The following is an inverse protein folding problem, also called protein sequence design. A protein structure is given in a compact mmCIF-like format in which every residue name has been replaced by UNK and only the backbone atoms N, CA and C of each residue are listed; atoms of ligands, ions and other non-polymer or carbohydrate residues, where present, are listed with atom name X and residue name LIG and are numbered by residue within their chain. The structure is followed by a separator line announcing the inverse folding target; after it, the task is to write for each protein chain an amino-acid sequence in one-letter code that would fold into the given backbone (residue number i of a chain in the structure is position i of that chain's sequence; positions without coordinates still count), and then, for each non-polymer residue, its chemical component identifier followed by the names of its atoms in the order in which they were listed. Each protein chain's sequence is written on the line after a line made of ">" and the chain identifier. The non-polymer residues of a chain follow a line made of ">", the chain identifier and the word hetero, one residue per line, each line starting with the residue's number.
data_IF_737649729256
#
_entry.id   IF_737649729256
#
_cell.length_a   1.000
_cell.length_b   1.000
_cell.length_c   1.000
_cell.angle_alpha   90.00
_cell.angle_beta   90.00
_cell.angle_gamma   90.00
#
_symmetry.space_group_name_H-M   'P 1'
#
loop_
_entity.id
_entity.type
_entity.pdbx_description
1 polymer ?
#
# COMPACT_ATOMS: atom_id res chain seq x y z
N UNK A 1 4.71 -3.38 14.71
CA UNK A 1 4.57 -1.75 13.62
C UNK A 1 3.41 -1.77 12.70
N UNK A 2 2.96 -1.01 13.12
CA UNK A 2 1.98 -0.43 12.45
C UNK A 2 1.64 0.08 11.23
N UNK A 3 1.11 -0.42 10.38
CA UNK A 3 0.51 0.12 9.34
C UNK A 3 -0.62 0.24 8.65
N UNK A 4 -1.19 0.76 7.51
CA UNK A 4 -2.25 1.35 7.42
C UNK A 4 -2.71 0.83 5.86
N UNK A 5 -3.84 0.78 5.55
CA UNK A 5 -4.04 0.42 4.16
C UNK A 5 -6.21 0.46 3.69
N UNK A 6 -6.30 1.45 2.90
CA UNK A 6 -7.50 1.87 2.97
C UNK A 6 -8.15 0.35 1.40
N UNK A 7 -8.91 -0.26 1.66
CA UNK A 7 -9.66 -1.22 1.53
C UNK A 7 -11.32 -1.98 0.95
N UNK A 8 -11.86 -1.96 0.05
CA UNK A 8 -13.11 -2.50 0.09
C UNK A 8 -13.66 -2.81 1.19
N UNK A 9 -14.47 -2.62 2.48
CA UNK A 9 -15.22 -3.57 3.52
C UNK A 9 -16.29 -3.94 3.59
N UNK A 10 -16.61 -5.14 3.59
CA UNK A 10 -18.15 -6.07 3.38
C UNK A 10 -18.54 -6.43 4.81
N UNK A 11 -19.00 -5.93 5.84
CA UNK A 11 -18.94 -6.61 7.39
C UNK A 11 -19.56 -7.81 7.07
N UNK A 12 -20.41 -8.60 6.34
CA UNK A 12 -21.03 -10.01 6.01
C UNK A 12 -20.01 -10.78 5.50
N UNK A 13 -18.98 -10.45 4.47
CA UNK A 13 -17.98 -10.89 4.03
C UNK A 13 -17.06 -11.94 4.75
N UNK A 14 -17.07 -13.70 4.02
CA UNK A 14 -16.36 -14.22 4.72
C UNK A 14 -14.90 -14.64 4.72
N UNK A 15 -14.00 -14.71 5.49
CA UNK A 15 -12.66 -15.22 5.24
C UNK A 15 -12.40 -15.91 4.19
N UNK A 16 -11.19 -15.17 3.25
CA UNK A 16 -10.85 -15.34 1.59
C UNK A 16 -11.75 -14.70 0.77
N UNK A 17 -13.07 -14.33 0.86
CA UNK A 17 -14.27 -13.14 -0.23
C UNK A 17 -13.80 -11.86 -0.26
N UNK A 18 -14.41 -11.59 -0.97
CA UNK A 18 -14.14 -10.02 -1.81
C UNK A 18 -14.92 -9.19 -0.72
N UNK A 19 -14.25 -8.07 0.16
CA UNK A 19 -14.82 -7.50 1.01
C UNK A 19 -14.13 -7.63 2.78
N UNK A 20 -13.69 -8.89 2.49
CA UNK A 20 -12.93 -9.17 4.18
C UNK A 20 -12.11 -8.34 4.32
N UNK A 21 -10.99 -7.87 5.76
CA UNK A 21 -10.11 -7.26 5.72
C UNK A 21 -8.88 -8.03 5.06
N UNK A 22 -8.53 -9.22 4.96
CA UNK A 22 -7.62 -10.02 4.81
C UNK A 22 -7.69 -10.78 3.73
N UNK A 23 -8.72 -10.48 2.49
CA UNK A 23 -8.63 -10.74 1.10
C UNK A 23 -7.38 -10.45 0.30
N UNK A 24 -6.99 -11.78 -0.10
CA UNK A 24 -5.92 -11.42 -1.42
C UNK A 24 -6.88 -11.47 -2.60
N UNK A 25 -6.82 -10.33 -3.28
CA UNK A 25 -7.45 -10.11 -4.81
C UNK A 25 -6.05 -10.84 -5.55
N UNK A 26 -6.49 -12.29 -6.19
CA UNK A 26 -6.29 -12.99 -7.52
C UNK A 26 -6.39 -12.70 -8.70
N UNK A 27 -5.75 -12.55 -9.67
CA UNK A 27 -4.68 -12.04 -9.95
C UNK A 27 -4.30 -10.66 -9.28
N UNK A 28 -3.25 -10.56 -8.79
CA UNK A 28 -3.41 -9.10 -8.58
C UNK A 28 -2.23 -8.55 -10.07
N UNK A 29 -3.21 -6.89 -10.23
CA UNK A 29 -2.73 -6.47 -11.51
C UNK A 29 -2.62 -5.16 -11.58
N UNK A 30 -1.77 -4.16 -12.06
CA UNK A 30 -1.68 -2.69 -12.06
C UNK A 30 -1.26 -2.13 -10.55
N UNK A 31 -0.71 -2.46 -10.03
CA UNK A 31 0.14 -2.38 -8.79
C UNK A 31 1.58 -2.00 -9.17
N UNK A 32 2.33 -1.23 -8.66
CA UNK A 32 3.68 -1.12 -8.65
C UNK A 32 4.95 -2.17 -8.65
N UNK A 33 4.53 -2.95 -7.79
CA UNK A 33 5.51 -4.30 -7.24
C UNK A 33 4.93 -5.53 -7.45
N UNK A 34 3.78 -5.60 -7.96
CA UNK A 34 2.57 -6.82 -8.80
C UNK A 34 3.55 -7.56 -9.43
N UNK A 35 3.56 -9.01 -9.15
CA UNK A 35 4.04 -9.79 -10.31
C UNK A 35 3.33 -11.46 -9.49
N UNK A 36 3.49 -11.81 -11.22
CA UNK A 36 2.40 -13.29 -10.64
C UNK A 36 3.21 -14.35 -9.72
N UNK A 37 4.39 -14.30 -9.56
CA UNK A 37 5.35 -15.39 -8.82
C UNK A 37 4.20 -15.28 -7.09
N UNK A 38 3.94 -13.95 -6.71
CA UNK A 38 3.61 -13.82 -4.96
C UNK A 38 2.41 -12.49 -4.78
N UNK A 39 1.87 -12.65 -4.23
CA UNK A 39 1.16 -11.62 -3.46
C UNK A 39 1.90 -10.57 -2.51
N UNK A 40 1.24 -8.71 -2.88
CA UNK A 40 1.87 -7.70 -2.53
C UNK A 40 0.74 -7.18 -1.43
N UNK A 41 1.16 -6.85 -0.36
CA UNK A 41 0.25 -5.88 0.65
C UNK A 41 0.60 -4.30 0.70
N UNK A 42 0.16 -3.47 -0.21
CA UNK A 42 0.17 -2.32 -0.09
C UNK A 42 -0.30 -1.63 0.91
N UNK A 43 0.09 -0.93 1.80
CA UNK A 43 -0.04 -0.34 3.13
C UNK A 43 0.98 0.92 2.90
N UNK A 44 0.42 1.76 3.78
CA UNK A 44 1.30 3.10 4.45
C UNK A 44 1.74 3.08 5.63
N UNK A 45 2.75 3.70 5.87
CA UNK A 45 3.13 4.26 7.36
C UNK A 45 2.64 4.99 8.38
N UNK A 46 1.61 6.11 7.75
CA UNK A 46 0.72 7.11 7.76
C UNK A 46 -0.75 6.35 7.24
N UNK A 47 -1.97 7.09 8.15
CA UNK A 47 -3.20 6.50 8.24
C UNK A 47 -3.67 7.39 6.61
N UNK A 48 -3.09 8.86 7.02
CA UNK A 48 -3.86 9.52 6.07
C UNK A 48 -2.72 9.65 4.44
N UNK A 49 -1.65 8.89 4.55
CA UNK A 49 -0.80 8.43 3.82
C UNK A 49 -1.56 7.12 2.95
N UNK A 50 -2.50 6.36 3.49
CA UNK A 50 -3.20 5.59 3.11
C UNK A 50 -4.16 5.71 2.14
N UNK A 51 -4.58 6.63 2.60
CA UNK A 51 -6.17 7.78 2.17
C UNK A 51 -5.78 8.18 1.01
N UNK A 52 -4.71 8.89 1.14
CA UNK A 52 -3.84 9.82 0.31
C UNK A 52 -3.64 9.34 -1.32
N UNK A 53 -3.09 7.80 -0.96
CA UNK A 53 -2.89 7.08 -1.80
C UNK A 53 -4.41 6.41 -2.60
N UNK A 54 -5.32 6.13 -1.44
CA UNK A 54 -6.49 5.24 -2.16
C UNK A 54 -7.57 6.49 -3.35
N UNK A 55 -7.28 7.90 -2.33
CA UNK A 55 -8.29 9.07 -2.97
C UNK A 55 -7.60 10.26 -3.56
N UNK A 56 -6.44 10.04 -4.04
CA UNK A 56 -5.66 11.55 -4.15
C UNK A 56 -5.67 11.18 -6.01
N UNK A 57 -5.85 10.68 -6.75
CA UNK A 57 -6.44 10.94 -8.28
C UNK A 57 -7.92 11.18 -7.85
N UNK A 58 -8.90 11.47 -7.57
CA UNK A 58 -9.87 11.57 -7.60
C UNK A 58 -9.55 13.56 -7.17
N UNK A 59 -10.70 14.39 -8.67
CA UNK A 59 -9.92 15.71 -8.54
C UNK A 59 -11.45 16.24 -7.70
N UNK A 60 -11.95 15.53 -6.97
CA UNK A 60 -13.61 15.92 -5.92
C UNK A 60 -13.48 14.71 -5.07
N UNK A 61 -13.45 15.44 -3.69
CA UNK A 61 -13.79 14.33 -2.51
C UNK A 61 -15.39 14.40 -2.33
N UNK A 62 -16.07 13.84 -1.85
CA UNK A 62 -17.16 13.55 -1.45
C UNK A 62 -18.05 11.79 -1.19
N UNK A 63 -19.09 12.05 -0.39
CA UNK A 63 -19.18 10.65 0.29
C UNK A 63 -19.24 9.62 -0.58
N UNK A 64 -19.60 9.75 -1.61
CA UNK A 64 -19.41 8.41 -3.12
C UNK A 64 -18.13 7.98 -3.04
N UNK A 65 -17.19 8.90 -2.70
CA UNK A 65 -15.75 8.24 -3.11
C UNK A 65 -15.59 7.09 -2.08
N UNK A 66 -15.96 7.02 -0.90
CA UNK A 66 -16.19 5.73 -0.19
C UNK A 66 -16.86 4.28 -0.97
N UNK A 67 -17.83 4.25 -1.38
CA UNK A 67 -18.53 3.42 -2.27
C UNK A 67 -17.56 2.13 -3.09
N UNK A 68 -17.85 0.96 -2.92
CA UNK A 68 -17.11 0.02 -4.21
C UNK A 68 -18.26 -0.45 -4.93
N UNK A 69 -18.71 0.09 -5.79
CA UNK A 69 -19.88 -0.80 -6.93
C UNK A 69 -19.21 -2.05 -7.32
N UNK A 70 -18.04 -2.41 -7.24
CA UNK A 70 -17.47 -3.94 -7.77
C UNK A 70 -17.58 -5.45 -6.37
N UNK A 71 -17.97 -4.62 -5.17
CA UNK A 71 -18.55 -5.51 -4.04
C UNK A 71 -19.55 -4.72 -3.56
N UNK A 72 -21.16 -5.17 -3.83
CA UNK A 72 -22.79 -4.46 -3.57
C UNK A 72 -22.48 -4.31 -1.82
N UNK A 73 -22.90 -3.34 -1.71
CA UNK A 73 -22.65 -3.15 -0.47
C UNK A 73 -21.36 -2.41 0.30
N UNK A 74 -20.44 -2.91 0.02
CA UNK A 74 -19.33 -2.64 0.61
C UNK A 74 -18.69 -0.70 -0.16
N UNK A 75 -18.34 -0.23 1.35
CA UNK A 75 -17.52 0.64 1.41
C UNK A 75 -15.67 0.82 2.04
N UNK A 76 -15.37 1.75 1.50
CA UNK A 76 -13.82 2.05 2.07
C UNK A 76 -13.86 1.72 3.13
N UNK A 77 -12.76 1.26 3.84
CA UNK A 77 -12.66 1.28 5.36
C UNK A 77 -11.20 1.37 5.52
N UNK A 78 -10.69 1.93 6.16
CA UNK A 78 -9.29 2.10 6.84
C UNK A 78 -9.40 0.73 7.98
N UNK A 79 -8.32 -0.28 7.67
CA UNK A 79 -7.60 -1.02 7.78
C UNK A 79 -6.63 -0.95 8.99
N UNK A 80 -6.43 -0.80 10.39
CA UNK A 80 -5.38 -0.87 10.63
C UNK A 80 -4.45 -2.17 10.90
N UNK A 81 -3.20 -2.11 10.28
CA UNK A 81 -2.20 -3.60 10.73
C UNK A 81 -1.18 -3.62 11.20
N UNK A 82 -0.83 -4.48 11.75
CA UNK A 82 0.53 -4.43 12.48
C UNK A 82 1.35 -5.42 11.68
N UNK A 83 2.81 -5.18 10.86
CA UNK A 83 3.95 -5.97 10.34
C UNK A 83 4.57 -6.16 11.20
N UNK A 84 5.57 -7.58 11.77
CA UNK A 84 7.10 -7.47 12.71
C UNK A 84 7.51 -6.34 12.46
N UNK A 85 8.34 -5.59 13.78
CA UNK A 85 9.32 -4.76 14.12
C UNK A 85 10.60 -5.29 13.16
N UNK A 86 10.74 -6.81 13.21
CA UNK A 86 11.91 -6.68 12.61
C UNK A 86 11.78 -7.34 11.16
N UNK A 87 11.02 -6.68 10.68
CA UNK A 87 10.72 -6.40 9.31
C UNK A 87 11.85 -6.14 8.43
N UNK A 88 12.37 -6.87 7.65
CA UNK A 88 13.76 -6.92 6.29
C UNK A 88 12.84 -5.46 5.36
N UNK A 89 13.12 -4.94 5.66
CA UNK A 89 12.57 -3.46 4.42
C UNK A 89 13.64 -2.83 3.53
N UNK A 90 13.36 -3.66 2.40
CA UNK A 90 14.57 -2.21 1.33
C UNK A 90 13.90 -1.04 1.11
N UNK A 91 14.68 -0.37 1.92
CA UNK A 91 14.16 1.31 1.53
C UNK A 91 14.82 1.94 0.65
N UNK A 92 13.61 2.08 -0.31
CA UNK A 92 14.13 3.14 -1.72
C UNK A 92 14.33 4.31 -2.19
N UNK A 93 13.86 5.23 -0.54
CA UNK A 93 14.21 6.13 -0.08
C UNK A 93 15.90 6.85 1.20
N UNK A 94 16.42 5.52 0.91
CA UNK A 94 17.75 5.42 0.68
C UNK A 94 18.80 5.65 -0.71
N UNK A 95 19.58 6.43 -0.63
CA UNK A 95 20.05 6.29 -1.71
C UNK A 95 20.98 5.30 -1.74
N UNK A 96 21.20 5.02 -1.12
CA UNK A 96 22.80 3.30 -1.21
C UNK A 96 22.29 2.50 -1.95
N UNK A 97 20.76 2.01 -1.18
CA UNK A 97 20.28 1.44 -2.04
C UNK A 97 19.72 1.69 -3.31
N UNK A 98 19.78 2.76 -4.38
CA UNK A 98 19.31 2.94 -5.13
C UNK A 98 20.48 2.43 -6.08
N UNK A 99 21.33 2.99 -5.46
CA UNK A 99 22.89 3.04 -6.31
C UNK A 99 23.04 1.33 -6.37
N UNK A 100 22.49 0.09 -5.18
CA UNK A 100 22.96 -1.15 -5.58
C UNK A 100 21.76 -1.69 -6.16
N UNK A 101 20.85 -0.76 -6.17
CA UNK A 101 19.80 -1.91 -7.71
C UNK A 101 19.72 -1.16 -9.35
N UNK A 102 21.31 0.21 -9.02
CA UNK A 102 20.76 0.65 -10.57
C UNK A 102 19.56 1.15 -10.97
N UNK A 103 18.70 1.77 -9.36
CA UNK A 103 17.91 2.61 -9.94
C UNK A 103 17.76 3.79 -9.66
N UNK A 104 17.11 4.60 -10.20
CA UNK A 104 16.93 6.36 -9.81
C UNK A 104 15.71 6.52 -9.57
N UNK A 105 15.77 7.83 -8.63
CA UNK A 105 14.59 8.10 -7.97
C UNK A 105 13.45 8.22 -8.90
N UNK A 106 13.91 8.78 -10.26
CA UNK A 106 12.53 9.18 -11.81
C UNK A 106 12.30 7.54 -11.56
N UNK A 107 12.36 6.57 -11.45
CA UNK A 107 12.27 5.40 -11.55
C UNK A 107 11.19 4.66 -10.57
N UNK A 108 11.43 4.95 -9.57
CA UNK A 108 10.59 4.83 -8.36
C UNK A 108 9.51 5.35 -8.12
N UNK A 109 9.42 6.97 -8.83
CA UNK A 109 7.88 8.00 -8.78
C UNK A 109 7.51 7.93 -9.94
N UNK A 110 7.69 7.44 -11.26
CA UNK A 110 7.29 7.56 -12.60
C UNK A 110 6.42 6.25 -12.57
N UNK A 111 4.74 6.31 -12.83
CA UNK A 111 4.07 5.21 -13.67
C UNK A 111 4.34 4.91 -14.50
N UNK A 112 5.60 4.03 -14.22
CA UNK A 112 5.83 3.11 -15.62
C UNK A 112 5.97 1.54 -14.80
N UNK A 113 4.84 0.92 -15.34
CA UNK A 113 4.45 -0.45 -14.79
C UNK A 113 6.00 -1.52 -15.18
N UNK A 114 6.26 -1.31 -16.82
CA UNK A 114 6.89 -2.36 -17.18
C UNK A 114 8.58 -2.10 -16.39
N UNK A 115 8.67 -0.76 -15.82
CA UNK A 115 10.03 -0.97 -15.37
C UNK A 115 9.38 -1.08 -13.59
N UNK A 116 8.56 -1.06 -13.31
CA UNK A 116 7.89 -1.25 -11.64
C UNK A 116 8.35 -2.32 -10.88
N UNK A 117 7.50 -3.39 -11.77
CA UNK A 117 7.13 -4.58 -11.50
C UNK A 117 8.89 -5.45 -11.79
N UNK A 118 9.74 -4.97 -12.51
CA UNK A 118 10.88 -5.54 -12.63
C UNK A 118 11.80 -5.51 -11.74
N UNK A 119 11.74 -4.23 -11.12
CA UNK A 119 12.42 -3.72 -9.48
C UNK A 119 12.03 -4.61 -8.16
N UNK A 120 10.99 -4.91 -8.67
CA UNK A 120 10.03 -5.18 -7.30
C UNK A 120 10.27 -6.56 -7.28
N UNK A 121 10.24 -7.39 -8.19
CA UNK A 121 10.70 -8.63 -8.69
C UNK A 121 11.99 -8.97 -8.28
N UNK A 122 13.07 -8.11 -8.91
CA UNK A 122 14.52 -8.30 -8.09
C UNK A 122 15.20 -8.08 -6.81
N UNK A 123 14.01 -7.30 -6.26
CA UNK A 123 14.39 -6.91 -4.60
C UNK A 123 13.77 -8.26 -3.97
N UNK A 124 12.31 -8.95 -4.40
CA UNK A 124 12.02 -9.99 -3.42
C UNK A 124 12.96 -11.29 -3.97
N UNK A 125 13.26 -11.00 -5.14
CA UNK A 125 14.23 -12.49 -5.62
C UNK A 125 15.42 -12.50 -4.47
N UNK A 126 16.13 -11.43 -4.18
CA UNK A 126 17.47 -11.28 -3.71
C UNK A 126 17.01 -12.58 -1.82
N UNK A 127 18.70 -13.05 -1.84
CA UNK A 127 18.59 -14.40 -0.67
C UNK A 127 19.87 -13.61 -0.02
N UNK A 128 20.40 -14.19 0.97
CA UNK A 128 21.26 -14.00 1.67
C UNK A 128 21.93 -14.88 2.51
N UNK A 129 22.89 -15.52 2.10
CA UNK A 129 23.44 -16.48 2.95
C UNK A 129 23.30 -16.23 4.44
N UNK A 130 23.87 -15.32 5.06
CA UNK A 130 23.70 -14.98 6.17
C UNK A 130 21.84 -15.83 7.42
N UNK A 131 21.21 -15.12 6.47
CA UNK A 131 19.78 -15.26 6.91
C UNK A 131 18.85 -16.82 5.83
N UNK A 132 19.15 -18.18 5.91
CA UNK A 132 18.64 -18.99 4.63
C UNK A 132 16.82 -18.90 4.48
N UNK A 133 16.74 -17.73 3.62
CA UNK A 133 15.55 -16.91 3.37
C UNK A 133 15.98 -15.74 2.55
N UNK A 134 14.67 -15.05 2.27
CA UNK A 134 14.50 -13.96 1.69
C UNK A 134 15.49 -12.36 2.00
N UNK A 135 16.96 -12.05 1.53
CA UNK A 135 17.31 -11.05 2.44
C UNK A 135 16.01 -9.93 2.39
N UNK A 136 15.19 -9.30 1.81
CA UNK A 136 14.12 -8.69 2.08
C UNK A 136 12.63 -9.17 1.92
N UNK A 137 11.99 -8.78 2.69
CA UNK A 137 10.59 -9.30 3.29
C UNK A 137 9.56 -8.01 3.09
N UNK A 138 9.72 -6.96 2.64
CA UNK A 138 9.23 -5.87 2.06
C UNK A 138 10.26 -4.80 1.06
N UNK A 139 9.14 -3.75 0.48
CA UNK A 139 9.93 -2.75 -0.50
C UNK A 139 9.16 -1.43 0.52
N UNK A 140 9.78 -0.55 0.38
CA UNK A 140 8.98 0.83 0.90
C UNK A 140 9.75 1.99 0.37
N UNK A 141 8.85 3.04 -0.17
CA UNK A 141 9.30 4.39 -1.21
C UNK A 141 7.67 4.95 -0.75
N UNK A 142 8.62 6.50 -1.22
CA UNK A 142 7.87 7.54 -0.76
C UNK A 142 6.82 7.97 -2.19
N UNK A 143 5.16 8.63 -1.23
CA UNK A 143 4.03 8.38 -2.69
C UNK A 143 4.35 9.17 -3.26
N UNK A 144 3.86 8.95 -4.35
CA UNK A 144 3.69 9.68 -6.05
C UNK A 144 3.07 11.47 -5.47
N UNK A 145 1.84 11.12 -4.54
CA UNK A 145 1.20 12.07 -4.80
C UNK A 145 1.77 13.29 -3.35
N UNK A 146 2.34 12.71 -2.34
CA UNK A 146 3.30 13.33 -0.87
C UNK A 146 4.42 12.86 -1.08
N UNK A 147 5.86 13.10 -1.10
CA UNK A 147 6.60 12.34 -0.65
C UNK A 147 6.86 12.47 1.02
N UNK A 148 6.35 13.18 1.94
CA UNK A 148 6.01 12.32 3.08
C UNK A 148 5.22 11.71 3.57
N UNK A 149 4.99 11.04 2.60
CA UNK A 149 4.50 9.72 2.85
C UNK A 149 5.13 8.67 2.74
N UNK A 150 4.78 7.76 3.25
CA UNK A 150 5.87 6.19 2.75
C UNK A 150 4.51 5.46 2.80
N UNK A 151 4.71 4.48 1.98
CA UNK A 151 4.26 3.45 0.97
C UNK A 151 4.87 2.17 0.72
N UNK A 152 4.49 1.02 1.47
CA UNK A 152 5.07 -0.33 1.54
C UNK A 152 4.47 -1.67 0.66
N UNK A 153 5.08 -1.84 -0.20
CA UNK A 153 4.66 -3.06 -0.66
C UNK A 153 5.12 -4.74 0.35
N UNK A 154 4.69 -5.31 1.04
CA UNK A 154 4.71 -6.58 1.99
C UNK A 154 4.73 -7.44 1.14
N UNK A 155 5.32 -8.10 0.96
CA UNK A 155 5.43 -9.85 0.71
C UNK A 155 5.32 -10.86 1.87
N UNK A 156 5.10 -10.00 3.35
CA UNK A 156 4.53 -10.62 4.40
C UNK A 156 2.99 -10.35 4.73
N UNK A 157 1.93 -11.55 5.16
CA UNK A 157 0.99 -11.09 5.59
C UNK A 157 0.74 -10.34 6.51
N UNK A 158 0.08 -9.06 6.73
CA UNK A 158 -0.25 -8.25 7.52
C UNK A 158 -1.25 -8.79 8.64
N UNK A 159 -1.68 -8.26 10.18
CA UNK A 159 -2.18 -9.16 10.89
C UNK A 159 -3.25 -7.94 11.25
N UNK A 160 -4.79 -7.77 10.75
CA UNK A 160 -5.64 -6.91 11.79
C UNK A 160 -5.44 -6.61 12.58
N UNK A 161 -5.85 -5.13 13.50
CA UNK A 161 -5.61 -4.65 14.73
C UNK A 161 -6.89 -4.35 14.68
N UNK A 162 -7.71 -3.29 13.80
CA UNK A 162 -8.62 -2.48 14.02
C UNK A 162 -9.41 -2.08 12.76
N UNK A 163 -10.68 -2.08 12.37
CA UNK A 163 -10.83 -1.22 11.16
C UNK A 163 -11.69 0.14 11.58
N UNK A 164 -11.47 1.07 10.82
CA UNK A 164 -11.92 2.72 10.94
C UNK A 164 -12.81 2.36 9.74
N UNK A 165 -14.31 2.68 9.82
CA UNK A 165 -14.84 3.59 8.83
C UNK A 165 -15.04 4.60 8.24
N UNK A 166 -14.69 5.31 7.23
CA UNK A 166 -14.16 6.59 6.68
C UNK A 166 -15.25 7.06 6.07
N UNK A 167 -15.56 8.54 6.46
CA UNK A 167 -16.11 9.43 6.05
C UNK A 167 -15.37 10.89 6.02
N UNK A 168 -16.23 11.46 5.51
CA UNK A 168 -15.55 13.13 4.46
C UNK A 168 -14.71 13.76 6.59
N UNK A 169 -15.17 13.52 7.62
CA UNK A 169 -14.93 14.25 8.76
C UNK A 169 -13.70 13.26 9.66
N UNK A 170 -12.90 11.84 9.18
CA UNK A 170 -12.35 11.36 9.53
C UNK A 170 -11.05 11.83 9.68
N UNK A 171 -10.49 12.13 10.75
CA UNK A 171 -9.24 12.62 10.65
C UNK A 171 -7.92 12.10 9.50
N UNK A 172 -7.95 10.85 9.33
CA UNK A 172 -6.71 10.89 8.21
C UNK A 172 -7.15 10.72 7.00
N UNK A 173 -8.74 10.93 6.54
CA UNK A 173 -9.47 11.97 5.21
C UNK A 173 -9.16 13.45 5.49
N UNK A 174 -8.97 14.00 6.15
CA UNK A 174 -9.35 15.66 6.31
C UNK A 174 -7.68 15.98 6.68
N UNK A 175 -6.82 14.89 6.93
CA UNK A 175 -5.18 15.30 6.92
C UNK A 175 -4.40 14.65 5.47
N UNK A 176 -5.51 13.96 4.82
CA UNK A 176 -4.96 13.79 3.60
C UNK A 176 -5.18 14.35 2.77
N UNK A 177 -6.40 14.86 2.97
CA UNK A 177 -7.49 16.06 1.58
C UNK A 177 -6.12 17.55 2.07
N UNK A 178 -6.13 17.73 3.24
CA UNK A 178 -5.39 19.34 3.42
C UNK A 178 -3.74 18.84 2.80
N UNK A 179 -3.32 17.86 3.20
CA UNK A 179 -1.62 17.82 2.67
C UNK A 179 -2.20 17.83 0.70
N UNK A 180 -2.76 17.12 0.52
CA UNK A 180 -3.11 17.35 -1.16
C UNK A 180 -3.76 18.89 -1.48
N UNK A 181 -3.87 19.57 -0.85
CA UNK A 181 -4.36 20.93 -1.06
C UNK A 181 -5.95 21.13 -1.91
N UNK A 182 -6.57 20.17 -1.38
CA UNK A 182 -7.87 19.96 -1.92
C UNK A 182 -8.86 20.54 -1.16
N UNK A 183 -9.67 21.48 -2.20
CA UNK A 183 -10.96 21.88 -1.40
C UNK A 183 -11.82 21.49 -0.61
N UNK A 184 -12.21 21.73 0.42
CA UNK A 184 -13.47 21.42 1.51
C UNK A 184 -14.96 21.85 0.95
#
# INVERSE_FOLDING_TARGET
>A
MLVYRVFPHLETAPLGEPGHPLYEHRPQRGGRADHPDYYVWYLARQPEGACGEAFGNLSRWSDSMFDFPAVSGARKTLGVYELPDDLRICDLDDPHRLVELGLRPTHIVTRNLAVTSGWAHQIWSQRSPAIDDRKWQAVQWWSFHRPTWTVIASWERPKLVELEHLNLDHPAVAAAAKSLNLPR
#
